data_IF_373564393158
#
_entry.id   IF_373564393158
#
_cell.length_a   1.000
_cell.length_b   1.000
_cell.length_c   1.000
_cell.angle_alpha   90.00
_cell.angle_beta   90.00
_cell.angle_gamma   90.00
#
_symmetry.space_group_name_H-M   'P 1'
#
loop_
_entity.id
_entity.type
_entity.pdbx_description
1 polymer ?
#
# COMPACT_ATOMS: atom_id res chain seq x y z
N UNK A 1 64.14 -36.70 19.01
CA UNK A 1 63.82 -36.26 19.96
C UNK A 1 64.13 -34.92 20.67
N UNK A 2 63.25 -34.01 21.34
CA UNK A 2 62.67 -32.75 21.10
C UNK A 2 62.77 -32.32 22.35
N UNK A 3 64.04 -31.49 23.41
CA UNK A 3 63.12 -31.37 25.07
C UNK A 3 63.18 -29.40 24.78
N UNK A 4 62.32 -29.11 25.33
CA UNK A 4 61.77 -27.52 25.21
C UNK A 4 62.08 -27.37 26.64
N UNK A 5 62.86 -26.21 27.00
CA UNK A 5 62.71 -25.87 28.74
C UNK A 5 62.67 -24.08 28.47
N UNK A 6 61.47 -23.59 29.35
CA UNK A 6 61.70 -22.04 29.91
C UNK A 6 59.97 -21.75 29.81
N UNK A 7 58.98 -21.65 29.89
CA UNK A 7 58.27 -21.11 31.48
C UNK A 7 57.93 -19.93 31.38
N UNK A 8 56.81 -19.60 31.92
CA UNK A 8 56.11 -18.06 32.58
C UNK A 8 55.06 -17.14 32.29
N UNK A 9 54.26 -16.82 32.49
CA UNK A 9 53.03 -17.18 33.50
C UNK A 9 51.81 -16.43 33.62
N UNK A 10 50.55 -17.27 33.55
CA UNK A 10 49.59 -16.46 33.47
C UNK A 10 49.24 -15.60 34.68
N UNK A 11 48.60 -14.26 34.63
CA UNK A 11 48.47 -13.49 35.60
C UNK A 11 46.63 -13.17 34.98
N UNK A 12 45.78 -13.01 35.92
CA UNK A 12 44.79 -12.38 35.83
C UNK A 12 44.24 -11.64 36.71
N UNK A 13 43.04 -10.33 36.61
CA UNK A 13 42.23 -9.91 37.65
C UNK A 13 42.90 -8.64 38.30
N UNK A 14 41.91 -7.41 38.40
CA UNK A 14 40.35 -7.72 38.72
C UNK A 14 39.38 -6.92 38.53
N UNK A 15 38.02 -7.21 38.26
CA UNK A 15 37.20 -6.03 38.67
C UNK A 15 36.76 -5.62 39.64
N UNK A 16 36.58 -4.24 39.92
CA UNK A 16 35.58 -3.77 41.21
C UNK A 16 35.08 -2.46 41.05
N UNK A 17 34.35 -1.76 41.09
CA UNK A 17 33.49 -0.35 41.25
C UNK A 17 33.92 0.58 42.21
N UNK A 18 33.90 1.88 42.16
CA UNK A 18 33.36 2.61 42.88
C UNK A 18 33.32 4.05 42.36
N UNK A 19 32.09 4.53 42.29
CA UNK A 19 32.26 6.52 41.77
C UNK A 19 32.98 6.87 42.88
N UNK A 20 33.40 8.51 42.65
CA UNK A 20 32.32 9.39 43.99
C UNK A 20 31.70 10.64 42.97
N UNK A 21 30.74 11.63 42.71
CA UNK A 21 30.05 12.60 43.03
C UNK A 21 31.24 13.86 42.81
N UNK A 22 31.19 14.70 42.01
CA UNK A 22 31.00 16.36 42.40
C UNK A 22 30.10 16.81 41.45
N UNK A 23 29.53 17.95 42.01
CA UNK A 23 28.30 18.10 41.45
C UNK A 23 29.53 20.00 40.88
N UNK A 24 28.31 20.09 39.79
CA UNK A 24 29.13 21.70 38.82
C UNK A 24 28.20 21.56 37.28
N UNK A 25 27.29 22.36 37.46
CA UNK A 25 26.41 22.69 36.84
C UNK A 25 26.55 23.57 35.23
N UNK A 26 26.92 23.40 34.23
CA UNK A 26 26.83 24.29 33.26
C UNK A 26 26.13 23.57 32.07
N UNK A 27 24.55 24.19 31.19
CA UNK A 27 23.74 23.77 30.54
C UNK A 27 24.51 23.99 29.18
N UNK A 28 24.68 22.82 28.16
CA UNK A 28 24.46 23.25 26.65
C UNK A 28 24.59 21.44 26.35
N UNK A 29 23.75 21.06 24.83
CA UNK A 29 23.03 21.57 23.89
C UNK A 29 22.46 20.44 23.99
N UNK A 30 20.83 20.65 23.53
CA UNK A 30 20.04 19.94 23.14
C UNK A 30 20.10 18.46 22.65
N UNK A 31 19.98 17.42 23.36
CA UNK A 31 19.79 15.72 22.71
C UNK A 31 18.50 16.66 22.05
N UNK A 32 18.53 16.69 20.36
CA UNK A 32 17.71 16.12 19.45
C UNK A 32 17.45 14.40 19.65
N UNK A 33 16.67 14.63 20.22
CA UNK A 33 15.54 13.24 20.45
C UNK A 33 15.18 13.58 19.11
N UNK A 34 15.72 13.40 17.92
CA UNK A 34 15.42 12.59 16.65
C UNK A 34 14.51 11.67 17.03
N UNK A 35 13.11 11.97 17.20
CA UNK A 35 12.18 11.36 17.06
C UNK A 35 11.91 10.90 15.82
N UNK A 36 11.98 9.38 15.42
CA UNK A 36 11.83 9.01 14.37
C UNK A 36 10.31 8.43 14.61
N UNK A 37 9.68 9.34 14.25
CA UNK A 37 8.13 9.32 14.20
C UNK A 37 8.04 8.17 12.85
N UNK A 38 7.90 6.83 13.86
CA UNK A 38 7.82 5.47 13.57
C UNK A 38 6.27 5.17 12.93
N UNK A 39 6.28 5.95 11.48
CA UNK A 39 5.12 6.05 10.87
C UNK A 39 4.83 4.25 10.77
N UNK A 40 3.24 4.45 10.70
CA UNK A 40 3.05 2.83 10.59
C UNK A 40 3.23 2.54 9.14
N UNK A 41 3.80 1.45 8.92
CA UNK A 41 3.84 0.60 7.60
C UNK A 41 2.42 0.92 6.63
N UNK A 42 1.49 0.21 6.93
CA UNK A 42 0.48 0.74 6.69
C UNK A 42 0.37 1.87 5.95
N UNK A 43 0.01 2.99 7.03
CA UNK A 43 0.59 3.89 6.42
C UNK A 43 1.15 5.06 5.29
N UNK A 44 2.65 4.26 5.33
CA UNK A 44 3.52 4.31 4.25
C UNK A 44 3.13 3.73 3.35
N UNK A 45 2.65 2.67 2.91
CA UNK A 45 2.53 2.33 2.08
C UNK A 45 1.43 2.57 1.30
N UNK A 46 0.36 2.68 1.58
CA UNK A 46 -1.03 3.42 1.56
C UNK A 46 -0.43 4.82 0.62
N UNK A 47 0.08 5.28 1.47
CA UNK A 47 0.76 6.75 0.72
C UNK A 47 1.11 6.85 -0.68
N UNK A 48 2.25 5.97 -0.15
CA UNK A 48 3.00 5.74 -2.05
C UNK A 48 2.16 4.91 -3.29
N UNK A 49 1.05 4.22 -2.41
CA UNK A 49 0.19 3.73 -3.81
C UNK A 49 -0.66 4.59 -4.17
N UNK A 50 -1.11 5.62 -3.31
CA UNK A 50 -2.02 6.87 -3.56
C UNK A 50 -1.37 7.89 -3.93
N UNK A 51 -0.08 8.06 -4.70
CA UNK A 51 0.63 8.46 -5.81
C UNK A 51 0.07 8.35 -7.11
N UNK A 52 -0.06 6.81 -7.20
CA UNK A 52 0.12 6.45 -8.57
C UNK A 52 -1.33 5.97 -8.91
N UNK A 53 -2.50 6.48 -7.47
CA UNK A 53 -3.59 5.95 -8.08
C UNK A 53 -4.74 7.01 -9.33
N UNK A 54 -3.89 8.24 -9.56
CA UNK A 54 -4.75 9.10 -10.04
C UNK A 54 -4.65 8.36 -11.47
N UNK A 55 -3.99 7.64 -12.24
CA UNK A 55 -4.02 7.32 -14.20
C UNK A 55 -4.49 5.96 -13.91
N UNK A 56 -5.23 5.34 -12.60
CA UNK A 56 -5.98 4.09 -12.55
C UNK A 56 -7.13 4.65 -12.63
N UNK A 57 -7.59 5.83 -12.00
CA UNK A 57 -8.97 6.30 -11.84
C UNK A 57 -9.18 7.07 -13.13
N UNK A 58 -7.94 7.65 -13.52
CA UNK A 58 -8.33 8.00 -15.08
C UNK A 58 -8.75 6.92 -16.33
N UNK A 59 -7.88 5.69 -15.97
CA UNK A 59 -8.57 4.84 -17.08
C UNK A 59 -10.13 4.47 -16.40
N UNK A 60 -10.26 3.67 -15.25
CA UNK A 60 -12.09 4.18 -14.86
C UNK A 60 -12.97 5.15 -15.69
N UNK A 61 -12.51 6.24 -15.35
CA UNK A 61 -13.32 7.46 -15.84
C UNK A 61 -13.50 7.05 -17.67
N UNK A 62 -12.13 7.52 -18.17
CA UNK A 62 -11.70 7.35 -19.77
C UNK A 62 -12.36 6.23 -20.46
N UNK A 63 -11.43 5.34 -20.37
CA UNK A 63 -11.47 3.96 -20.72
C UNK A 63 -13.09 3.53 -20.56
N UNK A 64 -13.98 3.16 -19.20
CA UNK A 64 -14.27 2.42 -19.08
C UNK A 64 -16.01 3.46 -19.13
N UNK A 65 -15.71 4.91 -19.03
CA UNK A 65 -17.30 5.68 -18.99
C UNK A 65 -17.47 5.87 -17.40
N UNK A 66 -17.38 5.03 -16.65
CA UNK A 66 -17.92 4.83 -15.17
C UNK A 66 -17.31 6.08 -14.16
N UNK A 67 -18.00 6.59 -13.35
CA UNK A 67 -18.11 7.66 -12.46
C UNK A 67 -17.26 7.11 -10.64
N UNK A 68 -16.11 7.53 -10.82
CA UNK A 68 -15.57 7.43 -9.36
C UNK A 68 -16.07 7.96 -8.32
N UNK A 69 -16.92 7.11 -7.06
CA UNK A 69 -17.70 7.91 -6.38
C UNK A 69 -17.14 8.13 -4.71
N UNK A 70 -15.84 7.08 -4.60
CA UNK A 70 -14.94 7.24 -3.48
C UNK A 70 -13.46 6.31 -3.50
N UNK A 71 -12.72 6.06 -2.65
CA UNK A 71 -11.67 5.93 -2.30
C UNK A 71 -10.79 5.75 -0.90
N UNK A 72 -11.18 4.54 -0.16
CA UNK A 72 -10.50 4.31 1.14
C UNK A 72 -9.03 4.55 1.34
N UNK A 73 -9.25 4.37 3.04
CA UNK A 73 -7.72 4.27 3.32
C UNK A 73 -7.48 2.55 3.66
N UNK A 74 -6.30 2.40 3.45
CA UNK A 74 -5.93 1.06 4.18
C UNK A 74 -6.00 -0.32 3.50
N UNK A 75 -7.08 -0.22 2.53
CA UNK A 75 -7.39 -0.83 1.16
C UNK A 75 -7.58 -0.13 0.00
N UNK A 76 -7.37 -0.29 -0.93
CA UNK A 76 -7.91 0.25 -2.66
C UNK A 76 -8.79 0.02 -2.87
N UNK A 77 -10.10 0.49 -2.22
CA UNK A 77 -11.05 -0.20 -2.55
C UNK A 77 -11.70 1.24 -3.24
N UNK A 78 -12.19 0.50 -4.49
CA UNK A 78 -13.18 1.97 -5.76
C UNK A 78 -14.29 1.46 -5.49
N UNK A 79 -15.25 2.62 -5.13
CA UNK A 79 -16.47 2.60 -5.18
C UNK A 79 -17.01 3.50 -7.08
N UNK A 80 -17.67 2.84 -7.73
CA UNK A 80 -17.61 3.42 -9.00
C UNK A 80 -19.60 3.36 -9.46
N UNK A 81 -19.70 4.25 -10.11
CA UNK A 81 -20.99 4.62 -10.42
C UNK A 81 -21.06 4.27 -12.19
N UNK A 82 -21.63 3.74 -12.52
CA UNK A 82 -22.35 3.65 -14.49
C UNK A 82 -23.59 4.38 -14.28
N UNK A 83 -23.81 4.83 -15.33
CA UNK A 83 -24.77 5.81 -15.61
C UNK A 83 -25.74 4.84 -17.00
N UNK A 84 -25.18 3.77 -17.20
CA UNK A 84 -25.92 2.89 -18.19
C UNK A 84 -25.41 1.29 -18.16
N UNK A 85 -26.73 0.73 -18.73
CA UNK A 85 -25.91 -0.67 -18.69
C UNK A 85 -25.23 -1.08 -19.47
N UNK A 86 -24.42 -0.57 -20.84
CA UNK A 86 -24.01 -0.97 -21.40
C UNK A 86 -22.28 -0.04 -20.94
N UNK A 87 -22.35 0.61 -20.03
CA UNK A 87 -21.04 0.70 -19.30
C UNK A 87 -21.03 -0.01 -18.05
N UNK A 88 -21.76 -0.77 -17.37
CA UNK A 88 -21.78 -1.64 -16.68
C UNK A 88 -21.33 -2.89 -17.23
N UNK A 89 -21.55 -3.17 -18.50
CA UNK A 89 -21.66 -4.45 -19.05
C UNK A 89 -19.59 -4.38 -19.28
N UNK A 90 -19.49 -3.03 -19.98
CA UNK A 90 -18.22 -2.70 -20.29
C UNK A 90 -16.98 -3.03 -19.12
N UNK A 91 -17.30 -2.29 -17.80
CA UNK A 91 -16.62 -2.52 -16.85
C UNK A 91 -16.44 -4.18 -16.18
N UNK A 92 -17.67 -4.68 -16.54
CA UNK A 92 -17.79 -6.20 -16.33
C UNK A 92 -16.98 -7.15 -17.26
N UNK A 93 -16.53 -7.18 -18.62
CA UNK A 93 -15.95 -7.79 -19.47
C UNK A 93 -14.90 -7.52 -18.96
N UNK A 94 -14.17 -5.95 -19.19
CA UNK A 94 -12.75 -5.70 -18.57
C UNK A 94 -12.22 -6.24 -17.54
N UNK A 95 -13.12 -6.64 -16.31
CA UNK A 95 -12.90 -7.38 -15.51
C UNK A 95 -12.68 -9.16 -15.66
N UNK A 96 -13.97 -9.66 -16.18
CA UNK A 96 -13.71 -11.12 -16.53
C UNK A 96 -12.43 -11.31 -17.20
N UNK A 97 -12.47 -10.69 -18.26
CA UNK A 97 -10.70 -10.66 -19.44
C UNK A 97 -9.49 -10.66 -18.26
N UNK A 98 -9.79 -10.52 -16.98
CA UNK A 98 -8.49 -9.94 -16.29
C UNK A 98 -7.51 -8.79 -17.11
N UNK A 99 -8.04 -7.74 -18.23
CA UNK A 99 -7.72 -6.86 -18.55
C UNK A 99 -7.56 -5.51 -17.19
N UNK A 100 -8.39 -5.55 -16.62
CA UNK A 100 -8.59 -4.58 -15.42
C UNK A 100 -7.40 -4.94 -14.60
N UNK A 101 -7.06 -6.18 -14.19
CA UNK A 101 -5.85 -6.46 -13.51
C UNK A 101 -4.49 -6.28 -13.76
N UNK A 102 -4.56 -6.09 -15.46
CA UNK A 102 -3.02 -5.90 -15.70
C UNK A 102 -2.90 -4.34 -15.99
N UNK A 103 -4.26 -3.59 -16.07
CA UNK A 103 -3.98 -2.00 -16.22
C UNK A 103 -3.55 -2.02 -14.42
N UNK A 104 -4.41 -2.55 -13.40
CA UNK A 104 -4.46 -1.89 -12.48
C UNK A 104 -2.33 -2.04 -11.82
N UNK A 105 -2.26 -3.40 -12.16
CA UNK A 105 -0.42 -3.29 -12.23
C UNK A 105 0.15 -2.38 -12.47
N UNK A 106 -0.03 -2.39 -14.15
CA UNK A 106 0.33 -1.00 -14.53
C UNK A 106 0.99 -0.04 -14.38
N UNK A 107 -0.75 0.58 -14.04
CA UNK A 107 -0.59 1.48 -13.34
C UNK A 107 -0.50 2.16 -11.71
N UNK A 108 -0.81 1.11 -10.51
CA UNK A 108 -0.44 1.30 -9.43
C UNK A 108 1.08 0.82 -9.42
N UNK A 109 1.38 -0.06 -10.38
CA UNK A 109 2.92 -0.79 -9.19
C UNK A 109 4.08 -0.36 -10.88
N UNK A 110 4.21 1.03 -10.06
CA UNK A 110 5.50 1.88 -11.50
C UNK A 110 6.79 1.70 -10.72
N UNK A 111 7.76 1.60 -11.59
CA UNK A 111 9.24 1.70 -10.94
C UNK A 111 9.14 2.11 -9.59
N UNK A 112 8.94 3.34 -9.80
CA UNK A 112 8.56 4.25 -8.40
C UNK A 112 8.33 3.53 -7.33
N UNK A 113 7.44 2.75 -7.38
CA UNK A 113 6.43 2.66 -5.97
C UNK A 113 6.89 1.36 -5.31
N UNK A 114 7.73 0.65 -6.78
CA UNK A 114 8.40 -0.48 -5.89
C UNK A 114 9.85 0.18 -5.38
N UNK A 115 10.61 0.83 -6.18
CA UNK A 115 11.96 1.52 -5.27
C UNK A 115 10.96 2.25 -4.13
N UNK A 116 10.37 2.68 -3.76
CA UNK A 116 9.87 3.40 -2.44
C UNK A 116 9.33 2.10 -1.43
N UNK A 117 8.88 1.36 -1.68
CA UNK A 117 8.59 0.00 -1.11
C UNK A 117 9.57 -0.93 -0.71
N UNK A 118 10.79 -1.02 -1.54
CA UNK A 118 11.69 -1.85 -1.74
C UNK A 118 11.38 -3.26 -1.55
N UNK A 119 10.64 -3.17 -2.91
CA UNK A 119 9.87 -4.47 -3.72
C UNK A 119 10.32 -4.54 -5.09
N UNK A 120 10.59 -6.01 -5.32
CA UNK A 120 11.10 -6.91 -6.46
C UNK A 120 9.89 -6.80 -7.26
N UNK A 121 8.66 -7.29 -7.21
CA UNK A 121 7.69 -7.44 -7.71
C UNK A 121 6.16 -7.25 -7.07
N UNK A 122 5.60 -6.99 -7.74
CA UNK A 122 4.23 -6.84 -7.14
C UNK A 122 3.35 -7.17 -7.98
N UNK A 123 2.05 -8.44 -7.60
CA UNK A 123 1.43 -8.75 -8.52
C UNK A 123 -0.26 -8.38 -7.54
N UNK A 124 -1.05 -7.45 -8.49
CA UNK A 124 -2.55 -7.34 -8.17
C UNK A 124 -3.65 -8.10 -8.99
N UNK A 125 -4.46 -8.93 -8.48
CA UNK A 125 -5.73 -8.62 -8.47
C UNK A 125 -6.65 -7.62 -8.38
N UNK A 126 -7.90 -7.51 -9.48
CA UNK A 126 -8.82 -6.64 -9.23
C UNK A 126 -10.08 -7.56 -8.58
N UNK A 127 -10.97 -7.61 -7.98
CA UNK A 127 -12.58 -7.61 -7.62
C UNK A 127 -13.18 -7.31 -7.68
N UNK A 128 -14.36 -7.74 -8.15
CA UNK A 128 -15.93 -6.99 -8.82
C UNK A 128 -16.94 -7.83 -7.59
N UNK A 129 -17.52 -7.91 -6.58
CA UNK A 129 -18.84 -8.75 -5.82
C UNK A 129 -19.57 -8.77 -7.54
N UNK A 130 -19.56 -10.01 -7.72
CA UNK A 130 -20.84 -10.41 -8.38
C UNK A 130 -22.07 -10.19 -8.57
N UNK A 131 -22.60 -10.54 -6.97
CA UNK A 131 -23.50 -9.86 -6.34
C UNK A 131 -24.19 -8.36 -6.73
N UNK A 132 -23.02 -7.43 -6.27
CA UNK A 132 -23.07 -6.16 -7.10
C UNK A 132 -23.44 -5.77 -8.19
N UNK A 133 -22.74 -6.51 -9.05
CA UNK A 133 -22.84 -6.62 -10.85
C UNK A 133 -23.99 -6.96 -10.64
N UNK A 134 -24.70 -8.13 -10.50
CA UNK A 134 -25.99 -8.30 -10.46
C UNK A 134 -27.13 -7.54 -10.27
N UNK A 135 -27.14 -6.82 -8.79
CA UNK A 135 -28.22 -5.93 -8.27
C UNK A 135 -28.24 -4.55 -9.41
N UNK A 136 -27.23 -3.87 -9.85
CA UNK A 136 -26.85 -3.05 -10.88
C UNK A 136 -27.26 -3.57 -12.27
N UNK A 137 -27.06 -4.58 -12.58
CA UNK A 137 -27.85 -5.13 -13.78
C UNK A 137 -29.40 -5.31 -14.04
N UNK A 138 -29.56 -5.19 -12.86
CA UNK A 138 -31.23 -5.97 -12.55
C UNK A 138 -31.72 -4.41 -12.68
N UNK A 139 -31.15 -3.47 -11.97
CA UNK A 139 -31.79 -2.58 -11.55
C UNK A 139 -31.80 -1.55 -13.79
N UNK A 140 -30.97 -1.77 -14.17
CA UNK A 140 -31.22 -1.09 -15.38
C UNK A 140 -31.99 -1.99 -16.45
N UNK A 141 -32.63 -3.45 -16.05
CA UNK A 141 -33.17 -3.59 -16.74
C UNK A 141 -34.45 -3.82 -16.53
N UNK A 142 -35.02 -3.27 -15.41
CA UNK A 142 -36.15 -2.77 -14.58
C UNK A 142 -36.29 -1.57 -14.77
N UNK A 143 -35.66 -0.14 -15.06
CA UNK A 143 -35.66 0.77 -15.63
C UNK A 143 -36.04 0.96 -16.59
N UNK A 144 -35.75 -0.17 -18.06
CA UNK A 144 -36.40 -0.33 -19.24
C UNK A 144 -37.87 -0.63 -19.47
N UNK A 145 -38.25 -1.70 -18.54
CA UNK A 145 -39.46 -1.83 -18.69
C UNK A 145 -40.42 -0.87 -18.16
N UNK A 146 -39.79 0.24 -16.86
CA UNK A 146 -40.65 1.01 -16.77
C UNK A 146 -40.67 2.45 -17.54
N UNK A 147 -39.49 2.47 -18.68
CA UNK A 147 -39.69 3.68 -19.67
C UNK A 147 -40.61 3.13 -20.95
N UNK A 148 -40.47 1.83 -21.13
CA UNK A 148 -41.32 0.91 -22.42
C UNK A 148 -42.88 1.56 -21.78
N UNK A 149 -43.07 1.02 -20.54
CA UNK A 149 -44.86 1.44 -20.57
C UNK A 149 -44.96 2.54 -20.14
N UNK A 150 -44.67 3.62 -20.35
CA UNK A 150 -44.56 5.10 -20.08
C UNK A 150 -44.45 6.01 -21.18
N UNK A 151 -44.36 5.38 -22.34
CA UNK A 151 -44.67 5.67 -23.86
C UNK A 151 -45.49 4.84 -24.50
#
# INVERSE_FOLDING_TARGET
LQVASGSERMVAVPIHQEQPQSEGAEETSGEHASERVRQDPLTYIWTVIKETCNDFLEYLRDQLGVSVASLSEGSLLITVTCSSLQILEGLWKDYESGHLNKVAEQKLVTAQVLEKLHLREVKLKTTIAKEEYQKCKEFFLGLDQVRLANN
#
